data_IF_805868845522
#
_entry.id   IF_805868845522
#
_cell.length_a   1.000
_cell.length_b   1.000
_cell.length_c   1.000
_cell.angle_alpha   90.00
_cell.angle_beta   90.00
_cell.angle_gamma   90.00
#
_symmetry.space_group_name_H-M   'P 1'
#
loop_
_entity.id
_entity.type
_entity.pdbx_description
1 polymer ?
#
# COMPACT_ATOMS: atom_id res chain seq x y z
N UNK A 1 -1.02 -29.15 47.87
CA UNK A 1 -2.25 -28.02 48.11
C UNK A 1 -2.36 -26.58 47.37
N UNK A 2 -0.65 -25.95 46.84
CA UNK A 2 -1.03 -24.97 46.79
C UNK A 2 -0.48 -24.56 44.94
N UNK A 3 -0.28 -25.79 44.40
CA UNK A 3 -0.09 -25.86 42.72
C UNK A 3 -1.83 -25.92 42.33
N UNK A 4 -2.85 -26.87 42.50
CA UNK A 4 -4.18 -26.38 41.94
C UNK A 4 -4.79 -25.02 42.25
N UNK A 5 -4.47 -24.78 43.46
CA UNK A 5 -4.80 -23.25 43.86
C UNK A 5 -4.53 -22.28 43.32
N UNK A 6 -3.23 -21.98 42.75
CA UNK A 6 -2.60 -21.43 42.05
C UNK A 6 -2.99 -21.36 40.86
N UNK A 7 -2.79 -22.56 40.30
CA UNK A 7 -3.67 -22.67 38.24
C UNK A 7 -5.28 -21.97 38.29
N UNK A 8 -6.04 -22.53 38.90
CA UNK A 8 -7.47 -22.02 39.79
C UNK A 8 -7.38 -20.69 39.52
N UNK A 9 -6.22 -19.58 40.61
CA UNK A 9 -6.79 -18.39 40.92
C UNK A 9 -6.03 -18.07 38.87
N UNK A 10 -4.88 -18.40 39.05
CA UNK A 10 -4.67 -18.08 37.25
C UNK A 10 -5.43 -17.52 36.17
N UNK A 11 -6.02 -19.14 36.08
CA UNK A 11 -7.26 -19.53 35.15
C UNK A 11 -8.54 -18.28 35.15
N UNK A 12 -8.95 -18.13 36.10
CA UNK A 12 -9.83 -17.11 36.55
C UNK A 12 -9.81 -15.62 36.29
N UNK A 13 -8.20 -15.62 37.09
CA UNK A 13 -7.83 -13.92 36.32
C UNK A 13 -7.70 -13.98 34.89
N UNK A 14 -7.66 -14.83 34.31
CA UNK A 14 -7.31 -15.17 32.68
C UNK A 14 -8.35 -14.63 32.22
N UNK A 15 -9.70 -15.39 32.32
CA UNK A 15 -10.83 -15.53 31.83
C UNK A 15 -11.64 -13.91 32.34
N UNK A 16 -10.94 -13.11 33.19
CA UNK A 16 -12.08 -12.13 33.29
C UNK A 16 -11.21 -10.71 33.40
N UNK A 17 -9.41 -10.91 32.99
CA UNK A 17 -8.53 -9.58 32.06
C UNK A 17 -8.98 -9.35 30.71
N UNK A 18 -8.57 -11.15 30.27
CA UNK A 18 -8.55 -10.91 28.91
C UNK A 18 -9.66 -10.88 28.02
N UNK A 19 -10.63 -10.63 28.40
CA UNK A 19 -12.10 -9.98 27.75
C UNK A 19 -11.88 -8.09 27.73
N UNK A 20 -11.58 -8.11 28.84
CA UNK A 20 -11.36 -6.56 28.82
C UNK A 20 -10.17 -5.96 27.88
N UNK A 21 -9.37 -7.04 27.30
CA UNK A 21 -8.10 -6.29 26.26
C UNK A 21 -8.82 -6.56 24.84
N UNK A 22 -10.14 -7.57 24.56
CA UNK A 22 -10.27 -7.58 23.49
C UNK A 22 -11.63 -6.65 23.31
N UNK A 23 -11.97 -5.83 24.03
CA UNK A 23 -13.10 -4.94 23.75
C UNK A 23 -13.30 -3.54 23.42
N UNK A 24 -11.69 -3.80 22.07
CA UNK A 24 -11.22 -2.52 21.69
C UNK A 24 -11.05 -2.63 20.27
N UNK A 25 -11.63 -4.00 19.29
CA UNK A 25 -11.48 -3.43 17.50
C UNK A 25 -12.86 -3.08 16.74
N UNK A 26 -13.13 -1.80 16.79
CA UNK A 26 -14.32 -1.36 16.23
C UNK A 26 -14.04 -2.03 14.25
N UNK A 27 -15.32 -3.55 14.73
CA UNK A 27 -15.61 -4.05 13.60
C UNK A 27 -16.22 -3.17 12.62
N UNK A 28 -15.97 -2.57 11.46
CA UNK A 28 -15.97 -2.16 10.75
C UNK A 28 -18.34 -2.27 10.47
N UNK A 29 -18.89 -1.30 10.66
CA UNK A 29 -20.17 -1.91 10.42
C UNK A 29 -20.62 -1.57 9.30
N UNK A 30 -20.95 -2.11 8.50
CA UNK A 30 -21.06 -1.65 7.01
C UNK A 30 -22.75 -2.33 6.83
N UNK A 31 -23.48 -2.21 8.04
CA UNK A 31 -24.85 -3.17 8.03
C UNK A 31 -26.02 -2.34 9.38
N UNK A 32 -26.97 -2.61 8.92
CA UNK A 32 -28.19 -1.91 9.93
C UNK A 32 -27.92 -1.50 11.42
N UNK A 33 -28.06 -0.29 11.69
CA UNK A 33 -28.16 0.17 12.69
C UNK A 33 -29.32 0.53 13.32
N UNK A 34 -29.33 1.69 14.56
CA UNK A 34 -29.87 2.61 15.22
C UNK A 34 -30.26 3.48 15.18
N UNK A 35 -31.33 4.14 14.40
CA UNK A 35 -31.46 6.01 13.91
C UNK A 35 -30.70 6.36 15.05
N UNK A 36 -29.93 7.85 14.80
CA UNK A 36 -29.32 8.25 15.80
C UNK A 36 -27.91 7.95 16.19
N UNK A 37 -27.43 6.46 16.78
CA UNK A 37 -26.48 5.81 16.82
C UNK A 37 -25.18 6.08 16.16
N UNK A 38 -23.98 6.48 17.05
CA UNK A 38 -22.75 6.44 16.45
C UNK A 38 -22.06 5.16 15.78
N UNK A 39 -22.00 4.87 14.55
CA UNK A 39 -21.39 4.06 14.33
C UNK A 39 -20.06 4.13 13.24
N UNK A 40 -19.25 3.38 13.26
CA UNK A 40 -18.04 3.23 12.93
C UNK A 40 -18.05 2.48 11.46
N UNK A 41 -18.05 3.30 9.96
CA UNK A 41 -18.01 2.45 8.81
C UNK A 41 -16.06 2.46 8.49
N UNK A 42 -16.01 1.32 8.26
CA UNK A 42 -14.40 1.21 7.93
C UNK A 42 -13.69 1.99 9.18
N UNK A 43 -12.96 3.30 9.37
CA UNK A 43 -11.84 4.05 10.09
C UNK A 43 -13.01 5.21 10.47
N UNK A 44 -14.18 5.57 9.46
CA UNK A 44 -14.68 7.15 9.79
C UNK A 44 -15.84 6.48 10.48
N UNK A 45 -15.80 7.97 11.54
CA UNK A 45 -17.04 7.83 12.47
C UNK A 45 -18.69 8.44 11.47
N UNK A 46 -19.79 7.60 11.95
CA UNK A 46 -21.14 8.16 10.78
C UNK A 46 -21.94 7.82 12.19
N UNK A 47 -22.61 8.85 11.85
CA UNK A 47 -24.49 8.76 12.68
C UNK A 47 -25.19 7.86 11.90
N UNK A 48 -25.85 7.13 12.53
CA UNK A 48 -27.16 6.27 11.75
C UNK A 48 -28.53 7.25 10.94
N UNK A 49 -28.79 6.57 10.03
CA UNK A 49 -30.41 7.64 9.30
C UNK A 49 -31.41 7.23 10.18
N UNK A 50 -32.90 7.33 9.47
CA UNK A 50 -33.64 6.54 10.08
C UNK A 50 -34.39 5.62 9.70
N UNK A 51 -33.57 4.81 8.44
CA UNK A 51 -33.90 3.91 7.91
C UNK A 51 -33.20 2.97 8.30
N UNK A 52 -32.27 3.56 9.43
CA UNK A 52 -31.30 2.47 10.44
C UNK A 52 -30.06 1.97 9.37
N UNK A 53 -29.33 2.46 8.33
CA UNK A 53 -27.93 2.37 8.01
C UNK A 53 -27.76 3.74 8.15
N UNK A 54 -26.15 3.53 8.26
CA UNK A 54 -25.14 4.51 8.21
C UNK A 54 -25.52 5.60 7.29
N UNK A 55 -24.90 7.17 7.40
CA UNK A 55 -25.15 8.22 6.88
C UNK A 55 -24.68 7.93 5.80
N UNK A 56 -24.48 8.48 4.54
CA UNK A 56 -23.69 8.33 3.34
C UNK A 56 -22.32 9.41 3.69
N UNK A 57 -22.73 10.89 4.90
CA UNK A 57 -21.51 11.33 5.14
C UNK A 57 -20.87 11.16 6.90
N UNK A 58 -19.96 10.91 6.64
CA UNK A 58 -19.23 10.70 7.97
C UNK A 58 -18.17 11.24 7.82
N UNK A 59 -17.69 11.55 9.84
CA UNK A 59 -16.42 12.33 9.78
C UNK A 59 -15.52 11.74 9.04
N UNK A 60 -14.45 12.55 8.59
CA UNK A 60 -13.26 11.90 7.79
C UNK A 60 -11.77 11.71 8.21
N UNK A 61 -11.99 10.86 8.61
CA UNK A 61 -10.31 9.99 9.19
C UNK A 61 -9.47 9.64 8.18
N UNK A 62 -7.94 9.71 8.79
CA UNK A 62 -7.13 8.95 8.48
C UNK A 62 -7.44 7.38 8.58
N UNK A 63 -7.61 6.98 7.35
CA UNK A 63 -7.61 5.36 7.55
C UNK A 63 -6.68 4.54 7.35
N UNK A 64 -6.62 3.49 8.23
CA UNK A 64 -4.63 2.94 7.81
C UNK A 64 -4.89 2.16 6.63
N UNK A 65 -4.03 2.37 5.60
CA UNK A 65 -4.26 1.55 3.97
C UNK A 65 -4.25 -0.15 4.42
N UNK A 66 -5.23 -0.87 3.98
CA UNK A 66 -5.85 -2.02 4.16
C UNK A 66 -4.48 -3.12 3.14
N UNK A 67 -4.03 -4.53 3.68
CA UNK A 67 -3.35 -4.99 3.01
C UNK A 67 -3.72 -5.05 1.09
N UNK A 68 -4.92 -5.18 0.61
CA UNK A 68 -4.91 -5.16 -0.66
C UNK A 68 -4.95 -3.68 -1.48
N UNK A 69 -5.23 -2.85 -0.82
CA UNK A 69 -4.35 -1.41 -1.08
C UNK A 69 -3.57 -0.75 -1.27
N UNK A 70 -2.38 -1.91 -0.08
CA UNK A 70 -0.95 -1.72 -0.57
C UNK A 70 -0.32 -1.97 -1.36
N UNK A 71 -1.17 -3.72 -1.86
CA UNK A 71 -0.08 -4.09 -2.92
C UNK A 71 -1.21 -3.83 -4.09
N UNK A 72 -2.26 -3.20 -4.36
CA UNK A 72 -2.43 -2.34 -5.37
C UNK A 72 -1.47 -1.18 -5.91
N UNK A 73 -1.01 -0.37 -4.62
CA UNK A 73 0.11 0.41 -4.65
C UNK A 73 1.09 -0.05 -5.29
N UNK A 74 1.87 -0.97 -4.52
CA UNK A 74 3.14 -1.51 -4.99
C UNK A 74 3.23 -2.08 -6.41
N UNK A 75 2.25 -1.91 -7.01
CA UNK A 75 1.71 -3.06 -8.41
C UNK A 75 1.88 -1.34 -9.31
N UNK A 76 1.36 -0.60 -8.70
CA UNK A 76 1.14 0.75 -9.69
C UNK A 76 2.57 1.28 -9.76
N UNK A 77 3.03 1.25 -8.73
CA UNK A 77 4.76 2.06 -8.44
C UNK A 77 5.99 0.88 -9.10
N UNK A 78 5.58 -0.46 -9.26
CA UNK A 78 6.47 -1.13 -10.09
C UNK A 78 6.18 -1.13 -11.49
N UNK A 79 4.92 -1.32 -11.82
CA UNK A 79 4.47 -0.85 -13.38
C UNK A 79 5.76 0.65 -13.77
N UNK A 80 5.01 2.12 -12.56
CA UNK A 80 5.91 3.16 -12.89
C UNK A 80 7.32 3.31 -13.30
N UNK A 81 8.46 2.32 -12.37
CA UNK A 81 9.63 2.04 -12.26
C UNK A 81 9.82 0.85 -13.59
N UNK A 82 8.77 0.37 -14.04
CA UNK A 82 9.58 -0.50 -15.14
C UNK A 82 9.53 0.22 -16.49
N UNK A 83 8.54 1.29 -16.44
CA UNK A 83 8.40 1.67 -17.63
C UNK A 83 9.29 3.45 -17.96
N UNK A 84 9.71 3.75 -16.36
CA UNK A 84 11.17 4.00 -16.46
C UNK A 84 12.24 4.27 -16.85
N UNK A 85 12.75 2.75 -16.34
CA UNK A 85 13.48 1.31 -16.79
C UNK A 85 14.19 1.26 -18.24
N UNK A 86 12.44 1.11 -19.23
CA UNK A 86 12.65 0.73 -20.22
C UNK A 86 12.83 2.13 -21.01
N UNK A 87 12.85 3.31 -20.54
CA UNK A 87 12.73 4.83 -21.35
C UNK A 87 14.03 5.16 -21.51
N UNK A 88 14.75 4.42 -20.23
CA UNK A 88 15.74 4.38 -20.22
C UNK A 88 16.80 3.69 -20.82
N UNK A 89 16.18 2.55 -21.03
CA UNK A 89 16.80 1.55 -22.31
C UNK A 89 16.90 2.09 -23.82
N UNK A 90 15.81 2.55 -23.75
CA UNK A 90 16.21 2.89 -25.11
C UNK A 90 16.52 4.40 -25.20
N UNK A 91 17.11 5.39 -24.26
CA UNK A 91 17.56 6.36 -24.03
C UNK A 91 19.23 5.77 -24.08
N UNK A 92 19.84 5.19 -23.63
CA UNK A 92 21.27 4.24 -24.08
C UNK A 92 21.09 3.38 -25.14
N UNK A 93 20.02 2.70 -25.96
CA UNK A 93 20.25 2.72 -27.09
C UNK A 93 20.57 3.15 -28.22
N UNK A 94 19.68 4.19 -28.31
CA UNK A 94 19.49 5.83 -29.08
C UNK A 94 21.02 6.12 -28.59
N UNK A 95 21.83 6.52 -27.88
CA UNK A 95 23.38 6.99 -27.85
C UNK A 95 24.30 6.04 -28.00
N UNK A 96 24.40 4.75 -27.92
CA UNK A 96 24.89 3.42 -28.01
C UNK A 96 24.62 3.52 -29.45
N UNK A 97 23.73 3.49 -30.52
CA UNK A 97 23.43 3.64 -31.97
C UNK A 97 24.62 5.32 -32.62
N UNK A 98 24.07 6.30 -32.10
CA UNK A 98 24.87 7.48 -32.24
C UNK A 98 26.20 7.32 -32.19
N UNK A 99 27.15 6.73 -31.07
CA UNK A 99 28.67 6.09 -31.28
C UNK A 99 29.08 5.57 -31.89
N UNK A 100 28.43 4.15 -32.49
CA UNK A 100 28.71 3.37 -33.04
C UNK A 100 28.66 4.42 -34.91
N UNK A 101 27.98 5.11 -34.86
CA UNK A 101 27.59 6.14 -36.37
C UNK A 101 28.78 7.25 -36.07
N UNK A 102 29.13 8.26 -35.09
CA UNK A 102 30.49 8.87 -34.84
C UNK A 102 31.54 8.18 -35.27
N UNK A 103 31.71 6.94 -34.78
CA UNK A 103 32.88 5.93 -35.05
C UNK A 103 33.27 5.45 -36.45
N UNK A 104 32.29 5.20 -37.11
CA UNK A 104 32.36 5.05 -38.38
C UNK A 104 32.58 6.33 -39.37
N UNK A 105 32.34 7.16 -38.98
CA UNK A 105 32.41 9.27 -39.48
C UNK A 105 33.99 9.19 -39.25
N UNK A 106 34.82 8.86 -37.99
CA UNK A 106 36.19 9.23 -37.37
C UNK A 106 36.63 8.07 -38.06
N UNK A 107 36.71 7.32 -38.86
CA UNK A 107 37.35 6.25 -39.86
C UNK A 107 37.50 6.50 -40.90
N UNK A 108 36.33 6.93 -41.46
CA UNK A 108 36.27 7.42 -43.38
C UNK A 108 37.04 8.90 -43.12
N UNK A 109 37.09 9.59 -41.91
CA UNK A 109 37.48 10.97 -42.65
C UNK A 109 39.68 10.36 -42.25
N UNK A 110 39.85 9.13 -41.01
CA UNK A 110 41.08 9.14 -40.94
C UNK A 110 41.70 8.40 -42.47
N UNK A 111 40.82 7.61 -43.13
CA UNK A 111 41.41 6.71 -44.26
C UNK A 111 40.91 8.29 -45.81
N UNK A 112 40.66 9.57 -45.49
CA UNK A 112 40.49 10.00 -46.34
C UNK A 112 41.59 10.89 -46.32
N UNK A 113 41.68 11.25 -44.95
CA UNK A 113 43.53 12.11 -44.72
C UNK A 113 44.46 11.13 -44.97
N UNK A 114 44.71 10.35 -45.18
CA UNK A 114 45.91 9.18 -45.69
C UNK A 114 45.83 9.18 -46.84
N UNK A 115 44.92 9.31 -48.12
CA UNK A 115 44.60 9.42 -49.12
C UNK A 115 45.16 10.19 -50.44
N UNK A 116 45.44 11.45 -49.38
CA UNK A 116 45.97 12.99 -49.54
C UNK A 116 47.33 13.24 -49.64
N UNK A 117 48.23 12.07 -48.84
CA UNK A 117 49.44 11.68 -48.32
C UNK A 117 50.20 11.03 -49.52
#
# INVERSE_FOLDING_TARGET
MTSLSVVLFCSVLVMFLIPAIHMGIPTAKNGPCTPGELVWVDCNLCTCNPQGMPNPVCAKMWCQPTPALKEAKAIEDARAKQLELEKQKEEVREEEALNEEIKEIEIKEEEEMKAEE
#
